data_IF_641750329179
#
_entry.id   IF_641750329179
#
_cell.length_a   1.000
_cell.length_b   1.000
_cell.length_c   1.000
_cell.angle_alpha   90.00
_cell.angle_beta   90.00
_cell.angle_gamma   90.00
#
_symmetry.space_group_name_H-M   'P 1'
#
loop_
_entity.id
_entity.type
_entity.pdbx_description
1 polymer ?
#
# COMPACT_ATOMS: atom_id res chain seq x y z
N UNK A 1 -25.01 -20.66 38.57
CA UNK A 1 -23.30 -20.77 37.82
C UNK A 1 -23.48 -19.97 36.03
N UNK A 2 -22.61 -18.99 36.21
CA UNK A 2 -23.13 -18.24 34.82
C UNK A 2 -21.87 -18.45 34.59
N UNK A 3 -21.96 -19.11 32.86
CA UNK A 3 -20.86 -19.74 31.98
C UNK A 3 -20.42 -18.21 31.45
N UNK A 4 -19.27 -17.64 31.71
CA UNK A 4 -18.21 -16.91 31.69
C UNK A 4 -17.53 -17.15 30.13
N UNK A 5 -18.11 -16.89 28.91
CA UNK A 5 -17.82 -17.12 27.44
C UNK A 5 -16.81 -15.78 27.15
N UNK A 6 -16.13 -16.36 27.23
CA UNK A 6 -14.56 -15.55 27.18
C UNK A 6 -14.43 -15.54 25.68
N UNK A 7 -14.58 -14.06 24.60
CA UNK A 7 -14.67 -13.75 23.43
C UNK A 7 -12.92 -13.93 23.44
N UNK A 8 -12.47 -15.04 22.35
CA UNK A 8 -10.88 -14.91 22.12
C UNK A 8 -10.83 -13.46 21.21
N UNK A 9 -10.04 -12.36 21.60
CA UNK A 9 -10.20 -11.62 21.10
C UNK A 9 -8.97 -11.35 20.00
N UNK A 10 -8.66 -12.33 19.67
CA UNK A 10 -6.76 -12.45 18.19
C UNK A 10 -7.83 -12.14 17.54
N UNK A 11 -7.04 -11.11 17.23
CA UNK A 11 -7.38 -10.30 15.21
C UNK A 11 -7.11 -11.25 14.14
N UNK A 12 -8.27 -12.05 13.62
CA UNK A 12 -7.92 -13.10 12.73
C UNK A 12 -7.47 -12.52 11.71
N UNK A 13 -6.14 -12.78 11.27
CA UNK A 13 -5.21 -12.26 10.16
C UNK A 13 -6.05 -12.28 9.35
N UNK A 14 -6.03 -11.17 8.27
CA UNK A 14 -6.46 -11.55 6.67
C UNK A 14 -5.27 -12.27 5.97
N UNK A 15 -6.49 -13.41 5.06
CA UNK A 15 -5.52 -14.37 4.57
C UNK A 15 -5.48 -14.29 3.33
N UNK A 16 -4.38 -14.10 2.51
CA UNK A 16 -3.84 -13.67 1.45
C UNK A 16 -3.31 -14.50 0.06
N UNK A 17 -3.46 -14.04 -0.84
CA UNK A 17 -2.86 -14.93 -2.04
C UNK A 17 -2.08 -13.69 -3.20
N UNK A 18 -0.84 -14.32 -3.22
CA UNK A 18 0.16 -13.63 -3.93
C UNK A 18 0.11 -13.88 -5.54
N UNK A 19 0.22 -12.94 -6.51
CA UNK A 19 0.14 -13.22 -7.60
C UNK A 19 1.13 -12.35 -8.35
N UNK A 20 2.02 -12.83 -9.16
CA UNK A 20 2.91 -12.43 -9.92
C UNK A 20 2.87 -12.90 -11.31
N UNK A 21 3.60 -12.00 -11.86
CA UNK A 21 4.05 -12.28 -13.64
C UNK A 21 4.99 -11.70 -13.90
N UNK A 22 5.94 -13.37 -14.43
CA UNK A 22 6.99 -13.29 -15.18
C UNK A 22 7.31 -12.51 -16.39
N UNK A 23 7.36 -11.44 -16.61
CA UNK A 23 7.71 -11.07 -18.39
C UNK A 23 9.20 -11.17 -18.74
N UNK A 24 9.21 -12.56 -20.19
CA UNK A 24 10.62 -12.53 -20.25
C UNK A 24 11.26 -11.41 -20.66
N UNK A 25 10.88 -10.01 -21.14
CA UNK A 25 11.74 -9.05 -21.16
C UNK A 25 12.22 -8.43 -20.00
N UNK A 26 11.88 -8.63 -18.71
CA UNK A 26 12.84 -8.40 -17.89
C UNK A 26 13.61 -9.49 -17.24
N UNK A 27 14.74 -9.60 -18.26
CA UNK A 27 15.86 -9.81 -17.55
C UNK A 27 17.00 -9.27 -16.38
N UNK A 28 16.33 -8.38 -15.77
CA UNK A 28 17.37 -7.69 -15.12
C UNK A 28 16.99 -8.40 -13.33
N UNK A 29 15.96 -8.90 -13.25
CA UNK A 29 15.20 -9.07 -11.93
C UNK A 29 15.19 -10.84 -11.67
N UNK A 30 15.87 -11.14 -10.76
CA UNK A 30 15.43 -12.93 -10.39
C UNK A 30 13.58 -13.20 -9.96
N UNK A 31 13.05 -13.19 -10.92
CA UNK A 31 11.74 -13.41 -10.23
C UNK A 31 11.41 -14.29 -9.27
N UNK A 32 12.17 -14.98 -8.74
CA UNK A 32 11.68 -15.90 -7.55
C UNK A 32 12.61 -14.91 -6.18
N UNK A 33 13.18 -14.33 -6.34
CA UNK A 33 13.84 -13.68 -4.94
C UNK A 33 12.64 -11.93 -5.22
N UNK A 34 11.61 -11.54 -5.90
CA UNK A 34 10.81 -10.69 -5.66
C UNK A 34 9.80 -11.02 -5.22
N UNK A 35 9.64 -11.96 -5.59
CA UNK A 35 8.11 -13.29 -4.55
C UNK A 35 8.37 -13.42 -3.39
N UNK A 36 9.50 -13.63 -2.97
CA UNK A 36 10.17 -13.88 -1.80
C UNK A 36 10.52 -12.83 -0.63
N UNK A 37 10.59 -11.67 -1.75
CA UNK A 37 10.52 -10.54 -1.02
C UNK A 37 9.07 -9.91 -1.14
N UNK A 38 8.46 -10.12 -1.56
CA UNK A 38 6.71 -9.85 -1.42
C UNK A 38 5.70 -10.30 -0.59
N UNK A 39 6.62 -11.91 -0.34
CA UNK A 39 6.06 -12.85 1.03
C UNK A 39 6.36 -11.97 2.44
N UNK A 40 7.51 -11.45 2.33
CA UNK A 40 8.53 -10.93 3.46
C UNK A 40 6.96 -9.99 3.85
N UNK A 41 7.42 -9.10 2.48
CA UNK A 41 6.32 -7.82 2.94
C UNK A 41 5.25 -7.59 3.54
N UNK A 42 4.31 -8.84 2.96
CA UNK A 42 3.02 -8.92 3.08
C UNK A 42 2.77 -9.41 4.70
N UNK A 43 4.10 -10.44 5.39
CA UNK A 43 4.20 -11.04 6.49
C UNK A 43 4.41 -9.72 7.37
N UNK A 44 4.68 -8.68 6.86
CA UNK A 44 5.13 -7.18 7.48
C UNK A 44 3.84 -6.88 7.93
N UNK A 45 3.40 -6.67 7.07
CA UNK A 45 1.48 -6.50 6.96
C UNK A 45 0.75 -7.00 8.01
N UNK A 46 1.18 -8.36 8.90
CA UNK A 46 0.09 -9.32 9.47
C UNK A 46 -0.79 -9.64 8.19
N UNK A 47 -0.33 -9.90 7.02
CA UNK A 47 -1.39 -10.58 5.94
C UNK A 47 -0.76 -12.42 6.38
N UNK A 48 -1.73 -13.52 5.76
CA UNK A 48 -1.20 -14.75 6.35
C UNK A 48 -1.17 -14.83 4.64
N UNK A 49 -0.27 -15.50 4.48
CA UNK A 49 0.35 -15.94 3.43
C UNK A 49 -0.32 -17.48 2.79
N UNK A 50 -1.30 -17.39 2.41
CA UNK A 50 -1.77 -19.30 1.89
C UNK A 50 -1.02 -19.74 0.73
N UNK A 51 -0.51 -19.03 0.12
CA UNK A 51 -0.17 -19.42 -1.03
C UNK A 51 0.37 -18.24 -2.76
N UNK A 52 0.65 -18.89 -3.40
CA UNK A 52 1.40 -18.18 -4.86
C UNK A 52 1.33 -18.19 -5.95
N UNK A 53 0.27 -17.34 -6.63
CA UNK A 53 -0.46 -18.05 -8.26
C UNK A 53 0.57 -17.29 -9.43
N UNK A 54 1.45 -17.75 -10.11
CA UNK A 54 2.16 -16.76 -11.19
C UNK A 54 1.86 -17.54 -12.17
N UNK A 55 2.14 -16.29 -13.22
CA UNK A 55 2.17 -16.50 -14.68
C UNK A 55 3.10 -16.19 -15.65
N UNK A 56 4.11 -16.67 -16.12
CA UNK A 56 4.75 -16.51 -17.61
C UNK A 56 3.75 -15.61 -18.52
N UNK A 57 4.83 -14.28 -18.29
CA UNK A 57 4.00 -13.84 -20.17
C UNK A 57 5.35 -12.94 -20.79
N UNK A 58 5.07 -13.35 -22.72
CA UNK A 58 6.11 -12.37 -23.06
C UNK A 58 5.98 -10.88 -22.77
N UNK A 59 4.79 -10.37 -22.73
CA UNK A 59 4.99 -8.75 -22.42
C UNK A 59 3.86 -8.47 -21.63
N UNK A 60 3.97 -6.83 -20.29
CA UNK A 60 2.73 -6.35 -20.03
C UNK A 60 2.00 -6.40 -20.70
N UNK A 61 0.80 -6.57 -20.22
CA UNK A 61 -0.50 -6.05 -20.87
C UNK A 61 -1.14 -4.89 -20.40
N UNK A 62 -1.47 -3.80 -20.79
CA UNK A 62 -1.74 -2.34 -20.51
C UNK A 62 -2.97 -2.51 -19.32
N UNK A 63 -4.36 -3.43 -19.86
CA UNK A 63 -5.29 -3.03 -19.16
C UNK A 63 -5.48 -4.85 -18.16
N UNK A 64 -4.98 -5.84 -19.07
CA UNK A 64 -4.59 -6.86 -17.94
C UNK A 64 -3.52 -7.50 -17.47
N UNK A 65 -3.62 -7.54 -16.05
CA UNK A 65 -2.27 -7.82 -15.26
C UNK A 65 -1.57 -9.58 -15.67
N UNK A 66 -3.13 -10.13 -15.54
CA UNK A 66 -3.17 -11.82 -16.02
C UNK A 66 -3.96 -12.07 -17.16
N UNK A 67 -3.73 -13.23 -17.53
CA UNK A 67 -4.21 -13.59 -18.67
C UNK A 67 -5.83 -13.94 -18.21
N UNK A 68 -6.92 -14.45 -19.14
CA UNK A 68 -8.17 -14.72 -18.61
C UNK A 68 -8.25 -15.94 -17.69
N UNK A 69 -7.75 -17.13 -17.98
CA UNK A 69 -7.80 -18.37 -18.14
C UNK A 69 -6.85 -17.79 -16.19
N UNK A 70 -5.83 -17.18 -16.23
CA UNK A 70 -5.58 -17.38 -14.91
C UNK A 70 -6.27 -16.60 -14.23
N UNK A 71 -7.15 -15.89 -14.43
CA UNK A 71 -8.05 -14.76 -13.60
C UNK A 71 -9.14 -16.34 -12.87
N UNK A 72 -9.53 -17.07 -14.02
CA UNK A 72 -10.11 -18.12 -13.07
C UNK A 72 -9.60 -19.32 -12.56
N UNK A 73 -8.25 -19.19 -12.18
CA UNK A 73 -7.47 -20.17 -11.58
C UNK A 73 -7.46 -19.37 -10.36
N UNK A 74 -7.36 -18.11 -10.35
CA UNK A 74 -6.87 -17.36 -8.62
C UNK A 74 -8.15 -17.15 -8.63
N UNK A 75 -9.83 -17.16 -8.88
CA UNK A 75 -10.63 -17.51 -8.40
C UNK A 75 -11.23 -18.17 -8.04
N UNK A 76 -10.58 -19.80 -7.91
CA UNK A 76 -11.15 -21.21 -7.82
C UNK A 76 -9.98 -20.90 -6.66
N UNK A 77 -8.66 -20.82 -6.20
CA UNK A 77 -8.10 -20.38 -5.13
C UNK A 77 -8.41 -19.55 -4.27
N UNK A 78 -9.26 -18.46 -4.69
CA UNK A 78 -9.89 -17.55 -3.74
C UNK A 78 -10.90 -18.31 -3.12
N UNK A 79 -11.51 -19.03 -3.77
CA UNK A 79 -12.82 -19.24 -2.79
C UNK A 79 -12.57 -20.64 -2.15
N UNK A 80 -11.51 -21.63 -2.81
CA UNK A 80 -11.32 -22.99 -1.98
C UNK A 80 -10.58 -22.56 -0.38
N UNK A 81 -9.72 -22.09 -0.48
CA UNK A 81 -9.00 -21.16 0.68
C UNK A 81 -9.75 -20.30 1.65
N UNK A 82 -10.63 -19.77 1.17
CA UNK A 82 -11.38 -18.45 1.79
C UNK A 82 -10.47 -17.11 1.77
N UNK A 83 -9.72 -16.43 0.54
CA UNK A 83 -9.27 -15.84 0.74
C UNK A 83 -9.92 -14.38 0.80
N UNK A 84 -9.23 -13.26 1.71
CA UNK A 84 -9.93 -12.31 1.87
C UNK A 84 -8.95 -11.24 0.91
N UNK A 85 -7.83 -11.29 0.62
CA UNK A 85 -6.94 -10.46 -0.20
C UNK A 85 -6.03 -10.95 -1.16
N UNK A 86 -6.18 -10.47 -2.12
CA UNK A 86 -4.90 -10.55 -3.25
C UNK A 86 -3.89 -9.50 -2.95
N UNK A 87 -2.80 -10.14 -3.57
CA UNK A 87 -1.96 -9.32 -3.03
C UNK A 87 -0.85 -9.54 -4.94
N UNK A 88 -0.57 -8.22 -5.43
CA UNK A 88 -0.01 -8.77 -6.58
C UNK A 88 2.12 -7.70 -6.58
N UNK A 89 2.96 -8.53 -7.16
CA UNK A 89 3.88 -8.27 -7.14
C UNK A 89 4.55 -7.29 -7.95
N UNK A 90 3.73 -6.61 -8.91
CA UNK A 90 4.02 -5.66 -9.30
C UNK A 90 2.86 -4.35 -9.37
N UNK A 91 3.55 -3.08 -9.44
CA UNK A 91 2.19 -2.31 -9.57
C UNK A 91 1.40 -2.19 -10.63
N UNK A 92 0.23 -1.96 -10.15
CA UNK A 92 -1.12 -1.73 -11.01
C UNK A 92 -0.96 -0.98 -11.48
N UNK A 93 -1.87 -0.61 -13.31
CA UNK A 93 -2.47 0.73 -13.43
C UNK A 93 -3.73 0.53 -12.82
N UNK A 94 -4.66 1.58 -12.87
CA UNK A 94 -5.75 2.05 -13.17
C UNK A 94 -6.32 0.67 -13.25
N UNK A 95 -6.43 0.67 -14.47
CA UNK A 95 -7.22 -0.37 -15.65
C UNK A 95 -6.91 -1.60 -14.98
N UNK A 96 -5.43 -1.94 -14.94
CA UNK A 96 -5.30 -3.21 -14.25
C UNK A 96 -6.08 -3.70 -12.71
N UNK A 97 -6.40 -3.10 -12.18
CA UNK A 97 -6.46 -2.96 -10.90
C UNK A 97 -8.09 -2.82 -11.06
N UNK A 98 -9.13 -1.76 -11.73
CA UNK A 98 -10.36 -2.14 -11.75
C UNK A 98 -10.67 -3.65 -12.54
N UNK A 99 -9.96 -3.92 -13.51
CA UNK A 99 -10.26 -5.37 -13.93
C UNK A 99 -9.98 -6.31 -13.19
N UNK A 100 -8.69 -6.58 -12.33
CA UNK A 100 -9.17 -7.62 -11.50
C UNK A 100 -10.32 -7.41 -10.10
N UNK A 101 -10.40 -6.24 -9.39
CA UNK A 101 -11.73 -5.88 -8.65
C UNK A 101 -12.98 -6.56 -9.26
N UNK A 102 -13.26 -5.70 -10.72
CA UNK A 102 -14.35 -6.40 -11.45
C UNK A 102 -14.58 -7.73 -11.56
N UNK A 103 -13.56 -8.89 -11.67
CA UNK A 103 -13.53 -9.87 -12.00
C UNK A 103 -13.22 -11.10 -10.64
N UNK A 104 -12.41 -10.48 -9.36
CA UNK A 104 -12.52 -11.77 -8.66
C UNK A 104 -13.45 -11.39 -7.42
N UNK A 105 -13.82 -9.75 -6.98
CA UNK A 105 -14.54 -9.31 -6.05
C UNK A 105 -14.46 -9.22 -4.93
N UNK A 106 -12.75 -9.82 -4.59
CA UNK A 106 -11.86 -8.90 -3.27
C UNK A 106 -11.26 -7.97 -3.15
N UNK A 107 -10.87 -7.63 -2.08
CA UNK A 107 -9.72 -6.76 -1.96
C UNK A 107 -8.14 -6.95 -2.89
N UNK A 108 -7.72 -6.03 -3.67
CA UNK A 108 -6.77 -6.02 -4.26
C UNK A 108 -5.97 -5.57 -3.54
N UNK A 109 -4.59 -5.13 -3.88
CA UNK A 109 -3.34 -4.78 -3.17
C UNK A 109 -2.31 -4.93 -3.49
N UNK A 110 -1.35 -4.14 -4.06
CA UNK A 110 -0.30 -4.03 -5.34
C UNK A 110 0.77 -3.81 -4.11
N UNK A 111 2.01 -4.16 -5.00
CA UNK A 111 3.31 -3.68 -3.85
C UNK A 111 3.34 -2.60 -3.39
N UNK A 112 3.17 -1.90 -4.38
CA UNK A 112 3.27 -0.15 -4.25
C UNK A 112 2.33 0.27 -2.54
N UNK A 113 0.86 -0.02 -2.55
CA UNK A 113 0.76 0.20 -1.67
C UNK A 113 0.54 -0.55 -0.29
N UNK A 114 1.32 -1.98 -0.12
CA UNK A 114 1.73 -2.83 0.70
C UNK A 114 3.01 -2.12 1.31
N UNK A 115 4.08 -1.52 0.53
CA UNK A 115 4.86 -1.03 1.05
C UNK A 115 4.38 1.15 1.73
N UNK A 116 3.40 1.14 1.20
CA UNK A 116 2.77 2.36 1.87
C UNK A 116 1.88 1.74 3.26
N UNK A 117 1.36 0.60 3.41
CA UNK A 117 0.98 0.31 4.59
C UNK A 117 2.00 0.34 5.33
N UNK A 118 3.14 -0.86 5.30
CA UNK A 118 4.20 -0.59 5.85
C UNK A 118 4.88 0.50 6.52
N UNK A 119 4.96 1.59 5.46
CA UNK A 119 5.73 2.86 5.97
C UNK A 119 4.68 3.68 7.24
N UNK A 120 3.32 3.28 6.59
CA UNK A 120 2.27 3.92 7.65
C UNK A 120 2.22 3.15 9.21
N UNK A 121 2.59 2.08 9.12
CA UNK A 121 2.66 1.46 10.41
C UNK A 121 3.71 1.87 11.25
N UNK A 122 4.74 1.65 10.52
CA UNK A 122 6.33 2.30 10.93
C UNK A 122 6.52 3.70 11.17
N UNK A 123 6.10 4.85 10.58
CA UNK A 123 6.11 6.47 10.90
C UNK A 123 5.70 6.71 12.17
N UNK A 124 6.27 7.36 13.22
CA UNK A 124 7.00 7.35 14.54
C UNK A 124 7.00 9.51 14.48
N UNK A 125 7.31 10.17 13.38
CA UNK A 125 7.67 11.27 13.77
C UNK A 125 6.61 11.57 13.00
N UNK A 126 5.99 13.23 13.11
CA UNK A 126 4.71 13.19 12.79
C UNK A 126 5.22 14.02 11.30
N UNK A 127 6.55 14.32 11.11
CA UNK A 127 6.76 14.23 9.53
C UNK A 127 6.99 13.05 8.60
N UNK A 128 6.90 12.03 9.41
CA UNK A 128 7.02 10.79 8.99
C UNK A 128 5.24 9.91 8.33
N UNK A 129 4.55 10.47 9.21
CA UNK A 129 3.28 10.10 9.47
C UNK A 129 2.68 11.26 8.12
N UNK A 130 3.36 12.62 7.96
CA UNK A 130 2.66 13.31 6.89
C UNK A 130 3.04 13.31 5.37
N UNK A 131 4.52 12.71 5.40
CA UNK A 131 4.83 11.82 4.25
C UNK A 131 4.37 10.33 3.41
N UNK A 132 4.06 9.76 4.29
CA UNK A 132 3.46 8.66 4.07
C UNK A 132 1.99 8.59 3.70
N UNK A 133 0.90 9.79 4.31
CA UNK A 133 -0.26 10.46 3.82
C UNK A 133 -0.07 11.07 2.76
N UNK A 134 0.92 11.40 2.35
CA UNK A 134 0.72 12.56 1.14
C UNK A 134 1.09 11.62 0.44
N UNK A 135 2.29 10.12 0.35
CA UNK A 135 2.47 9.12 -0.60
C UNK A 135 0.79 8.36 -1.04
N UNK A 136 0.16 7.80 0.10
CA UNK A 136 -1.00 6.82 -0.26
C UNK A 136 -2.22 7.88 -0.58
N UNK A 137 -2.07 9.20 -0.13
CA UNK A 137 -3.27 10.43 -1.19
C UNK A 137 -2.78 10.09 -3.11
N UNK A 138 -1.76 10.70 -2.85
CA UNK A 138 -1.33 10.35 -4.32
C UNK A 138 -1.29 8.80 -5.12
N UNK A 139 -0.97 8.26 -4.53
CA UNK A 139 -1.15 6.96 -4.98
C UNK A 139 -3.08 6.74 -5.15
N UNK A 140 -3.56 7.09 -4.43
CA UNK A 140 -5.01 6.76 -4.69
C UNK A 140 -6.07 7.80 -4.96
N UNK A 141 -5.71 8.88 -5.48
CA UNK A 141 -6.29 10.33 -6.60
C UNK A 141 -6.34 9.44 -8.23
N UNK A 142 -5.44 8.70 -8.93
CA UNK A 142 -5.89 8.40 -10.11
C UNK A 142 -6.80 6.98 -9.95
N UNK A 143 -6.97 6.38 -8.59
CA UNK A 143 -7.47 4.87 -8.99
C UNK A 143 -8.96 5.25 -8.19
N UNK A 144 -9.29 6.88 -8.13
CA UNK A 144 -10.34 6.86 -7.58
C UNK A 144 -11.86 6.61 -8.51
N UNK A 145 -11.34 6.97 -9.82
CA UNK A 145 -11.79 6.82 -11.23
C UNK A 145 -12.78 5.40 -10.99
N UNK A 146 -11.82 4.24 -10.38
CA UNK A 146 -12.83 3.04 -11.10
C UNK A 146 -13.35 2.29 -9.72
N UNK A 147 -13.78 3.05 -8.84
CA UNK A 147 -14.45 2.68 -7.88
C UNK A 147 -15.52 3.52 -7.64
N UNK A 148 -16.10 3.90 -8.94
CA UNK A 148 -17.59 4.59 -8.64
C UNK A 148 -18.53 4.29 -8.54
N UNK A 149 -18.43 2.73 -8.75
CA UNK A 149 -19.85 2.00 -8.89
C UNK A 149 -20.01 1.32 -7.88
N UNK A 150 -19.10 0.58 -6.60
CA UNK A 150 -19.07 0.22 -5.32
C UNK A 150 -19.34 0.87 -4.43
N UNK A 151 -18.99 2.50 -4.42
CA UNK A 151 -19.44 3.45 -3.37
C UNK A 151 -20.84 4.12 -3.33
N UNK A 152 -21.13 3.97 -4.84
CA UNK A 152 -22.78 4.44 -5.65
C UNK A 152 -23.65 3.15 -4.70
N UNK A 153 -22.82 2.22 -4.57
CA UNK A 153 -24.42 1.20 -3.87
C UNK A 153 -24.74 1.09 -1.87
N UNK A 154 -23.84 1.82 -1.17
CA UNK A 154 -24.17 2.69 -0.37
C UNK A 154 -24.92 3.36 0.41
N UNK A 155 -25.25 4.06 -1.01
CA UNK A 155 -26.19 5.46 -0.93
C UNK A 155 -27.50 5.50 -1.33
N UNK A 156 -28.22 4.24 -1.61
CA UNK A 156 -29.64 4.70 -2.11
C UNK A 156 -30.28 5.58 -1.22
N UNK A 157 -30.34 6.98 -1.66
CA UNK A 157 -31.62 8.09 -1.90
C UNK A 157 -31.88 8.50 -2.81
N UNK A 158 -33.37 7.66 -3.39
CA UNK A 158 -33.77 9.07 -4.61
C UNK A 158 -33.77 10.33 -3.55
N UNK A 159 -33.19 10.95 -4.51
CA UNK A 159 -33.69 12.70 -4.31
C UNK A 159 -32.60 13.29 -3.98
N UNK A 160 -32.72 15.02 -5.03
CA UNK A 160 -31.86 15.81 -4.76
C UNK A 160 -30.11 16.29 -5.55
N UNK A 161 -30.00 15.55 -6.72
CA UNK A 161 -29.34 15.73 -7.61
C UNK A 161 -29.34 17.44 -8.46
N UNK A 162 -29.65 18.51 -7.84
CA UNK A 162 -29.14 19.74 -8.13
C UNK A 162 -27.91 19.21 -9.62
N UNK A 163 -27.76 20.57 -10.50
CA UNK A 163 -26.39 20.78 -11.69
C UNK A 163 -25.36 20.72 -10.15
N UNK A 164 -24.81 19.95 -9.43
CA UNK A 164 -23.65 19.60 -8.47
C UNK A 164 -22.61 18.81 -8.65
N UNK A 165 -21.54 18.39 -8.33
CA UNK A 165 -20.35 17.71 -8.60
C UNK A 165 -21.05 16.49 -7.98
N UNK A 166 -20.44 15.48 -9.28
CA UNK A 166 -20.57 13.72 -8.78
C UNK A 166 -19.56 13.54 -7.36
N UNK A 167 -20.26 12.75 -6.69
CA UNK A 167 -20.08 12.36 -5.25
C UNK A 167 -18.22 12.09 -5.50
N UNK A 168 -17.75 11.48 -7.15
CA UNK A 168 -16.19 11.58 -7.17
C UNK A 168 -15.68 12.43 -7.02
N UNK A 169 -16.13 13.46 -7.71
CA UNK A 169 -15.44 15.27 -7.83
C UNK A 169 -15.44 15.49 -6.68
N UNK A 170 -16.52 15.61 -5.62
CA UNK A 170 -15.96 16.13 -4.58
C UNK A 170 -15.26 14.93 -3.27
N UNK A 171 -14.95 14.03 -3.47
CA UNK A 171 -13.67 13.02 -2.96
C UNK A 171 -12.81 13.48 -3.68
N UNK A 172 -12.05 13.86 -4.90
CA UNK A 172 -11.38 14.41 -5.95
C UNK A 172 -10.89 15.21 -4.80
N UNK A 173 -11.89 16.68 -4.69
CA UNK A 173 -11.60 17.94 -4.29
C UNK A 173 -11.20 17.81 -3.14
N UNK A 174 -12.01 17.22 -1.96
CA UNK A 174 -11.31 16.49 -0.57
C UNK A 174 -9.59 16.35 -0.39
N UNK A 175 -9.64 14.76 -0.97
CA UNK A 175 -8.32 14.66 -1.24
C UNK A 175 -6.91 15.44 -1.55
N UNK A 176 -7.88 16.24 -2.83
CA UNK A 176 -6.28 17.48 -3.23
C UNK A 176 -6.56 18.56 -2.80
N UNK A 177 -7.01 19.10 -1.49
CA UNK A 177 -7.21 19.94 -0.20
C UNK A 177 -6.46 19.82 0.93
N UNK A 178 -6.25 18.16 1.11
CA UNK A 178 -5.62 17.38 1.69
C UNK A 178 -4.51 17.29 1.65
N UNK A 179 -4.23 16.93 0.55
CA UNK A 179 -2.49 16.81 -0.05
C UNK A 179 -1.63 18.31 0.03
N UNK A 180 -2.90 19.74 -0.56
CA UNK A 180 -2.07 20.75 -0.73
C UNK A 180 -1.90 21.23 1.11
N UNK A 181 -2.76 20.69 2.25
CA UNK A 181 -2.86 20.66 3.42
C UNK A 181 -1.08 20.14 4.03
N UNK A 182 -1.26 18.98 3.66
CA UNK A 182 0.23 18.41 4.28
C UNK A 182 1.54 19.07 3.45
N UNK A 183 1.46 19.28 2.09
CA UNK A 183 2.59 19.93 1.82
C UNK A 183 2.62 21.18 2.43
N UNK A 184 1.41 22.01 3.09
CA UNK A 184 1.75 23.31 3.43
C UNK A 184 2.46 23.04 4.94
N UNK A 185 2.04 21.66 5.60
CA UNK A 185 2.30 21.33 6.78
C UNK A 185 4.51 21.29 6.62
N UNK A 186 4.25 20.48 5.65
CA UNK A 186 6.01 19.61 5.35
C UNK A 186 6.60 20.93 5.00
N UNK A 187 6.53 21.76 4.46
CA UNK A 187 7.19 22.75 4.28
C UNK A 187 7.17 23.70 5.46
N UNK A 188 6.39 23.78 6.33
CA UNK A 188 6.96 24.33 7.70
C UNK A 188 8.08 23.61 8.30
N UNK A 189 8.04 22.06 8.44
CA UNK A 189 8.93 21.18 8.63
C UNK A 189 10.35 21.49 7.95
N UNK A 190 10.47 21.53 7.05
CA UNK A 190 11.50 22.13 6.33
C UNK A 190 12.23 23.01 6.96
N UNK A 191 11.32 24.76 6.86
CA UNK A 191 11.83 25.59 7.28
C UNK A 191 12.67 25.62 8.95
N UNK A 192 11.36 24.91 9.73
CA UNK A 192 11.93 24.79 10.71
C UNK A 192 13.50 24.07 10.80
N UNK A 193 13.73 22.65 9.75
CA UNK A 193 14.89 21.90 10.22
C UNK A 193 16.21 23.23 9.48
N UNK A 194 15.79 24.19 8.68
CA UNK A 194 16.89 25.02 7.96
C UNK A 194 17.78 25.64 9.05
N UNK A 195 16.35 26.56 9.95
CA UNK A 195 16.55 27.15 10.75
C UNK A 195 17.79 26.65 12.14
N UNK A 196 17.33 24.98 12.50
CA UNK A 196 18.48 23.75 13.12
C UNK A 196 19.89 24.00 12.67
N UNK A 197 19.58 23.71 11.59
CA UNK A 197 21.25 23.78 10.83
C UNK A 197 21.27 24.64 10.78
N UNK A 198 21.51 25.82 10.77
CA UNK A 198 22.01 27.06 11.04
C UNK A 198 22.18 27.23 12.06
N UNK A 199 21.56 27.16 13.05
CA UNK A 199 21.95 27.26 14.42
C UNK A 199 23.23 26.33 15.02
N UNK A 200 23.18 25.01 14.40
CA UNK A 200 24.30 24.09 14.46
C UNK A 200 25.56 24.57 13.94
N UNK A 201 25.46 25.15 12.52
CA UNK A 201 26.45 25.72 11.93
C UNK A 201 27.45 27.08 12.32
N UNK A 202 26.27 27.98 13.23
CA UNK A 202 26.71 28.75 14.17
C UNK A 202 27.88 28.37 14.98
N UNK A 203 27.20 27.51 15.76
CA UNK A 203 28.31 26.59 17.05
C UNK A 203 28.90 25.90 16.66
N UNK A 204 29.33 25.79 15.48
CA UNK A 204 30.94 24.58 15.46
C UNK A 204 30.39 23.35 14.81
N UNK A 205 28.95 22.82 15.40
CA UNK A 205 28.45 21.18 15.77
C UNK A 205 29.45 20.39 14.33
N UNK A 206 30.18 19.88 14.66
CA UNK A 206 30.12 18.43 14.00
C UNK A 206 29.12 17.49 13.65
N UNK A 207 28.90 17.56 11.61
CA UNK A 207 28.25 16.92 11.53
C UNK A 207 28.44 15.99 10.55
N UNK A 208 27.76 14.77 10.61
CA UNK A 208 28.03 13.64 9.80
C UNK A 208 26.65 12.88 9.38
N UNK A 209 26.88 12.87 7.83
CA UNK A 209 25.55 12.60 7.35
C UNK A 209 25.88 11.32 7.22
N UNK A 210 24.43 10.27 7.26
CA UNK A 210 24.50 8.80 7.04
C UNK A 210 23.70 8.67 5.43
N UNK A 211 24.43 8.11 4.05
CA UNK A 211 23.34 7.49 3.13
C UNK A 211 23.06 6.21 3.01
N UNK A 212 22.00 6.45 2.13
CA UNK A 212 21.59 4.80 1.77
C UNK A 212 20.45 4.31 0.92
N UNK A 213 20.31 3.30 0.75
CA UNK A 213 18.60 2.92 0.35
C UNK A 213 17.69 3.24 1.19
N UNK A 214 16.50 3.22 0.56
CA UNK A 214 15.17 3.46 2.06
C UNK A 214 15.50 3.11 2.82
N UNK A 215 16.17 1.50 3.24
CA UNK A 215 15.89 0.65 4.38
C UNK A 215 17.18 0.06 4.46
N UNK A 216 18.15 0.40 4.31
CA UNK A 216 19.89 -0.38 4.38
C UNK A 216 20.45 0.46 5.30
N UNK A 217 19.65 1.46 6.11
CA UNK A 217 19.99 2.30 7.17
C UNK A 217 19.66 2.09 8.08
N UNK A 218 18.35 1.35 8.41
CA UNK A 218 17.59 0.64 9.95
C UNK A 218 19.02 -0.50 10.77
N UNK A 219 19.87 -1.11 10.13
CA UNK A 219 20.69 -1.89 10.93
C UNK A 219 21.67 -0.83 11.25
N UNK A 220 21.92 0.18 10.75
CA UNK A 220 23.25 1.58 11.14
C UNK A 220 22.87 2.16 12.25
N UNK A 221 21.51 2.42 12.31
CA UNK A 221 20.48 3.90 12.86
C UNK A 221 20.37 3.21 14.13
N UNK A 222 19.89 1.48 14.24
CA UNK A 222 19.24 1.46 15.38
C UNK A 222 20.56 1.64 16.53
N UNK A 223 20.07 1.31 17.52
CA UNK A 223 21.43 1.14 19.09
C UNK A 223 21.06 -0.52 18.67
N UNK A 224 22.57 -1.27 18.60
CA UNK A 224 22.52 -2.37 18.81
C UNK A 224 21.63 -2.31 20.46
N UNK A 225 20.96 -3.14 21.13
CA UNK A 225 20.41 -3.18 22.21
C UNK A 225 21.61 -4.19 23.16
N UNK A 226 22.77 -4.37 23.88
CA UNK A 226 23.13 -5.00 23.87
C UNK A 226 22.81 -5.72 24.98
N UNK A 227 22.14 -6.84 25.40
CA UNK A 227 21.66 -7.54 25.92
C UNK A 227 22.47 -7.50 27.11
N UNK A 228 21.97 -7.01 28.60
CA UNK A 228 22.69 -7.05 29.94
C UNK A 228 23.11 -8.82 30.07
N UNK A 229 24.13 -8.97 30.54
CA UNK A 229 24.12 -10.09 30.72
C UNK A 229 24.58 -10.40 32.19
#
# INVERSE_FOLDING_TARGET
MAQQHTYDTKKKLETAVLVGVHAQSDHQYNFESTMEELEALALTCQLDVIGQVTQNKDQFDYKYYVGKGKIDEIKAFIEFHDIDVVVTNDELTTAQSKTLNDNLGIKIIDRTQLILEIFALRARSREGKLQVELAQLDYLLPRLQGHGKSLSRLGGGIGTRGPGETKLEMDRRHIRTRMNEIKHQLKTVVEHRERYRNQREQNQVFQIALIGYTLSLIHISEPTRQEAI
#
